data_IF_018115766942
#
_entry.id   IF_018115766942
#
_cell.length_a   1.000
_cell.length_b   1.000
_cell.length_c   1.000
_cell.angle_alpha   90.00
_cell.angle_beta   90.00
_cell.angle_gamma   90.00
#
_symmetry.space_group_name_H-M   'P 1'
#
loop_
_entity.id
_entity.type
_entity.pdbx_description
1 polymer ?
#
# COMPACT_ATOMS: atom_id res chain seq x y z
N UNK A 1 -5.77 -40.36 17.01
CA UNK A 1 -6.36 -39.28 17.38
C UNK A 1 -5.70 -38.40 17.73
N UNK A 2 -4.93 -38.67 18.42
CA UNK A 2 -3.23 -38.04 18.99
C UNK A 2 -2.94 -36.88 18.28
N UNK A 3 -2.52 -37.47 16.74
CA UNK A 3 -1.40 -36.97 16.30
C UNK A 3 -2.25 -36.21 15.17
N UNK A 4 -3.45 -36.38 14.80
CA UNK A 4 -4.36 -35.22 14.21
C UNK A 4 -4.57 -34.03 15.08
N UNK A 5 -5.01 -33.75 16.03
CA UNK A 5 -4.75 -33.03 16.72
C UNK A 5 -3.66 -32.06 17.00
N UNK A 6 -2.91 -32.62 17.12
CA UNK A 6 -1.16 -31.82 17.09
C UNK A 6 -1.20 -30.98 15.78
N UNK A 7 -1.53 -31.77 14.81
CA UNK A 7 -1.37 -31.29 13.36
C UNK A 7 -2.06 -30.26 13.62
N UNK A 8 -3.77 -30.22 13.90
CA UNK A 8 -4.70 -29.12 13.69
C UNK A 8 -3.85 -27.89 14.54
N UNK A 9 -3.48 -28.33 15.43
CA UNK A 9 -2.96 -26.99 16.53
C UNK A 9 -1.80 -26.53 16.25
N UNK A 10 -0.80 -26.97 15.33
CA UNK A 10 0.50 -26.82 14.56
C UNK A 10 0.05 -25.56 13.19
N UNK A 11 -0.72 -26.74 12.63
CA UNK A 11 -1.53 -25.45 11.49
C UNK A 11 -2.06 -24.59 11.90
N UNK A 12 -2.69 -23.84 12.91
CA UNK A 12 -3.82 -23.08 13.65
C UNK A 12 -2.25 -21.87 13.59
N UNK A 13 -1.51 -22.14 14.75
CA UNK A 13 -0.11 -21.30 14.96
C UNK A 13 0.76 -21.08 14.02
N UNK A 14 0.57 -21.60 13.25
CA UNK A 14 1.68 -20.75 12.13
C UNK A 14 0.31 -19.97 10.75
N UNK A 15 -0.57 -20.54 11.05
CA UNK A 15 -1.49 -19.32 10.28
C UNK A 15 -1.50 -18.20 11.03
N UNK A 16 -1.49 -18.44 12.23
CA UNK A 16 -1.83 -16.86 13.31
C UNK A 16 0.02 -16.47 13.14
N UNK A 17 1.12 -17.11 12.88
CA UNK A 17 2.30 -16.53 12.78
C UNK A 17 2.33 -15.73 11.29
N UNK A 18 1.84 -16.49 10.22
CA UNK A 18 1.77 -15.73 9.19
C UNK A 18 1.24 -14.77 8.86
N UNK A 19 0.18 -14.61 9.98
CA UNK A 19 -1.03 -13.96 9.67
C UNK A 19 -0.18 -12.36 10.48
N UNK A 20 0.67 -12.49 11.79
CA UNK A 20 1.18 -11.64 12.54
C UNK A 20 2.51 -10.92 11.66
N UNK A 21 3.66 -11.77 10.66
CA UNK A 21 4.45 -11.55 9.87
C UNK A 21 3.97 -10.42 8.74
N UNK A 22 2.47 -10.76 7.98
CA UNK A 22 1.99 -10.18 6.84
C UNK A 22 1.87 -8.60 7.75
N UNK A 23 1.32 -8.57 9.02
CA UNK A 23 0.50 -7.21 9.38
C UNK A 23 1.78 -6.45 10.22
N UNK A 24 2.62 -7.13 10.43
CA UNK A 24 4.32 -6.46 10.73
C UNK A 24 5.19 -5.96 9.43
N UNK A 25 5.07 -6.64 8.13
CA UNK A 25 5.73 -6.34 7.11
C UNK A 25 4.48 -5.17 6.54
N UNK A 26 3.15 -4.96 6.57
CA UNK A 26 2.39 -3.84 5.92
C UNK A 26 2.77 -2.66 6.76
N UNK A 27 2.74 -2.95 8.25
CA UNK A 27 3.03 -2.02 9.15
C UNK A 27 4.22 -0.98 9.40
N UNK A 28 5.22 -1.74 9.14
CA UNK A 28 6.62 -1.41 8.62
C UNK A 28 6.67 -0.66 7.72
N UNK A 29 6.26 -0.70 6.32
CA UNK A 29 5.70 -0.29 4.93
C UNK A 29 5.45 1.14 4.97
N UNK A 30 4.26 0.91 5.70
CA UNK A 30 2.99 2.32 6.08
C UNK A 30 3.75 3.26 7.06
N UNK A 31 4.87 2.55 7.65
CA UNK A 31 5.75 3.64 8.96
C UNK A 31 6.55 4.09 8.09
N UNK A 32 7.58 3.39 7.34
CA UNK A 32 8.62 4.07 6.64
C UNK A 32 8.20 5.03 5.57
N UNK A 33 7.37 4.64 4.83
CA UNK A 33 6.44 5.50 3.44
C UNK A 33 6.27 6.82 4.44
N UNK A 34 5.44 6.94 5.71
CA UNK A 34 5.38 8.21 6.27
C UNK A 34 6.51 8.60 6.93
N UNK A 35 7.41 8.47 7.11
CA UNK A 35 9.10 9.06 7.97
C UNK A 35 9.54 9.37 7.01
N UNK A 36 9.51 8.46 5.59
CA UNK A 36 10.10 9.20 4.22
C UNK A 36 9.13 10.98 3.67
N UNK A 37 7.80 10.81 3.77
CA UNK A 37 7.29 12.04 3.54
C UNK A 37 7.34 13.32 4.27
N UNK A 38 7.96 12.77 5.92
CA UNK A 38 8.18 13.69 6.92
C UNK A 38 9.30 14.51 6.71
N UNK A 39 10.14 13.39 6.42
CA UNK A 39 11.90 14.14 5.85
C UNK A 39 11.71 14.76 5.17
N UNK A 40 10.90 14.54 3.71
CA UNK A 40 10.58 15.12 2.87
C UNK A 40 10.18 16.54 2.95
N UNK A 41 9.40 16.67 3.67
CA UNK A 41 8.65 17.71 4.37
C UNK A 41 9.34 19.10 4.84
N UNK A 42 10.30 18.75 5.56
CA UNK A 42 11.42 19.47 6.46
C UNK A 42 12.34 19.80 5.48
N UNK A 43 13.15 19.07 4.73
CA UNK A 43 14.28 19.56 4.07
C UNK A 43 13.67 20.38 2.62
N UNK A 44 11.97 20.42 2.63
CA UNK A 44 11.57 21.43 1.44
C UNK A 44 12.01 22.76 2.12
N UNK A 45 11.76 23.11 3.74
CA UNK A 45 12.07 24.03 3.99
C UNK A 45 13.71 24.38 4.05
N UNK A 46 14.06 24.44 3.77
CA UNK A 46 15.70 23.79 3.75
C UNK A 46 16.53 24.45 2.71
N UNK A 47 16.57 23.69 1.20
CA UNK A 47 16.50 23.99 0.29
C UNK A 47 15.52 24.13 -0.77
N UNK A 48 15.67 24.89 -1.89
CA UNK A 48 14.73 24.78 -3.41
C UNK A 48 14.83 23.27 -3.69
N UNK A 49 15.87 22.79 -4.02
CA UNK A 49 16.46 21.86 -4.99
C UNK A 49 15.52 20.32 -4.39
N UNK A 50 15.44 20.57 -3.21
CA UNK A 50 14.43 19.66 -2.19
C UNK A 50 13.46 20.12 -2.15
N UNK A 51 12.58 20.88 -2.43
CA UNK A 51 11.39 21.14 -3.02
C UNK A 51 10.85 20.55 -3.99
N UNK A 52 11.58 20.65 -5.12
CA UNK A 52 11.57 20.10 -6.41
C UNK A 52 11.35 18.53 -6.50
N UNK A 53 12.42 17.80 -5.66
CA UNK A 53 12.48 16.66 -5.35
C UNK A 53 11.20 15.67 -4.75
N UNK A 54 10.93 16.55 -3.60
CA UNK A 54 9.63 16.09 -3.20
C UNK A 54 8.36 16.23 -3.48
N UNK A 55 8.58 17.31 -4.32
CA UNK A 55 6.93 16.98 -5.07
C UNK A 55 7.09 16.28 -6.15
N UNK A 56 8.21 15.95 -6.94
CA UNK A 56 8.35 15.02 -7.80
C UNK A 56 7.60 13.25 -7.28
N UNK A 57 8.61 13.61 -6.18
CA UNK A 57 8.23 12.56 -5.36
C UNK A 57 6.64 12.12 -4.79
N UNK A 58 5.96 12.95 -5.20
CA UNK A 58 4.40 12.82 -4.41
C UNK A 58 3.81 12.50 -5.64
N UNK A 59 4.03 13.46 -6.50
CA UNK A 59 3.71 12.92 -7.79
C UNK A 59 3.37 11.63 -8.47
N UNK A 60 4.65 11.30 -8.35
CA UNK A 60 5.00 9.88 -8.94
C UNK A 60 4.14 8.95 -8.17
N UNK A 61 3.97 8.99 -6.45
CA UNK A 61 3.49 8.04 -5.64
C UNK A 61 1.50 8.19 -6.33
N UNK A 62 1.47 9.61 -6.11
CA UNK A 62 0.13 9.74 -6.74
C UNK A 62 -0.49 9.59 -7.97
N UNK A 63 0.36 9.41 -9.02
CA UNK A 63 0.57 8.60 -10.01
C UNK A 63 0.42 7.05 -10.08
N UNK A 64 1.42 6.30 -9.22
CA UNK A 64 1.59 4.93 -9.23
C UNK A 64 0.00 4.24 -8.31
N UNK A 65 -1.21 5.38 -7.15
CA UNK A 65 -1.68 4.87 -6.72
C UNK A 65 -3.21 5.11 -7.83
N UNK A 66 -3.09 6.16 -8.87
CA UNK A 66 -4.24 6.15 -9.66
C UNK A 66 -4.00 4.91 -10.24
N UNK A 67 -2.72 4.95 -11.16
CA UNK A 67 -2.46 3.39 -11.44
C UNK A 67 -3.21 1.87 -11.43
N UNK A 68 -2.76 1.80 -9.65
CA UNK A 68 -3.46 0.25 -9.20
C UNK A 68 -4.87 0.49 -9.03
N UNK A 69 -5.53 2.06 -8.81
CA UNK A 69 -6.82 2.26 -8.94
C UNK A 69 -7.66 1.68 -10.23
N UNK A 70 -7.26 2.55 -11.51
CA UNK A 70 -7.82 2.17 -12.70
C UNK A 70 -7.12 0.86 -13.40
N UNK A 71 -6.32 -0.13 -12.80
CA UNK A 71 -5.89 -1.89 -12.55
C UNK A 71 -7.37 -2.63 -11.95
N UNK A 72 -7.44 -1.88 -10.74
CA UNK A 72 -8.48 -2.95 -10.14
C UNK A 72 -10.07 -2.50 -10.27
N UNK A 73 -10.40 -1.78 -11.63
CA UNK A 73 -11.53 -1.31 -12.04
C UNK A 73 -12.79 -0.64 -11.10
N UNK A 74 -11.91 -0.18 -9.80
CA UNK A 74 -13.00 -0.26 -8.60
C UNK A 74 -12.15 1.80 -8.43
N UNK A 75 -12.16 2.14 -9.51
CA UNK A 75 -12.01 3.70 -9.56
C UNK A 75 -12.60 4.17 -8.98
N UNK A 76 -12.71 5.49 -7.76
CA UNK A 76 -13.81 5.78 -7.09
C UNK A 76 -14.15 7.06 -8.51
N UNK A 77 -13.77 7.78 -9.38
CA UNK A 77 -13.54 8.85 -10.13
C UNK A 77 -14.59 8.32 -11.19
N UNK A 78 -15.73 8.39 -11.75
CA UNK A 78 -16.66 7.99 -12.80
C UNK A 78 -15.96 8.03 -14.22
N UNK A 79 -15.21 8.77 -14.09
CA UNK A 79 -14.61 8.84 -15.52
C UNK A 79 -13.22 8.33 -15.83
N UNK A 80 -13.05 7.19 -14.95
CA UNK A 80 -11.59 6.68 -15.30
C UNK A 80 -12.33 4.77 -15.21
N UNK A 81 -13.43 4.92 -15.05
CA UNK A 81 -13.72 3.87 -14.67
C UNK A 81 -14.32 3.29 -16.55
N UNK A 82 -13.35 3.38 -17.56
CA UNK A 82 -14.54 2.81 -18.58
C UNK A 82 -15.64 2.54 -18.55
N UNK A 83 -17.06 2.80 -19.69
CA UNK A 83 -18.20 2.78 -19.57
C UNK A 83 -18.81 1.57 -20.11
N UNK A 84 -18.26 0.76 -19.39
CA UNK A 84 -18.35 -1.23 -19.29
C UNK A 84 -19.60 -1.50 -19.93
N UNK A 85 -21.06 -0.09 -19.92
CA UNK A 85 -22.80 -0.57 -19.66
C UNK A 85 -22.91 0.54 -20.51
N UNK A 86 -22.17 0.82 -21.50
CA UNK A 86 -23.02 1.41 -23.21
C UNK A 86 -22.98 0.71 -24.08
N UNK A 87 -23.39 -0.17 -23.91
CA UNK A 87 -23.90 -1.11 -25.00
C UNK A 87 -25.21 -1.39 -25.42
N UNK A 88 -26.11 -0.48 -26.19
CA UNK A 88 -27.42 -0.69 -26.40
C UNK A 88 -27.98 -2.01 -25.98
#
# INVERSE_FOLDING_TARGET
MKDKLRDNVADSNIMRQLKIADESQKNTSKSQKQELFELLSHSNKLHPQSCYISRYIHTLHGLNDLLEEIKSAKSSNPNLISPKNQLL
#
